data_IF_610903782197
#
_entry.id   IF_610903782197
#
_cell.length_a   1.000
_cell.length_b   1.000
_cell.length_c   1.000
_cell.angle_alpha   90.00
_cell.angle_beta   90.00
_cell.angle_gamma   90.00
#
_symmetry.space_group_name_H-M   'P 1'
#
loop_
_entity.id
_entity.type
_entity.pdbx_description
1 polymer ?
#
# COMPACT_ATOMS: atom_id res chain seq x y z
N UNK A 1 -17.57 10.78 10.79
CA UNK A 1 -18.88 10.15 9.59
C UNK A 1 -18.48 9.80 8.62
N UNK A 2 -19.50 9.21 7.82
CA UNK A 2 -19.03 8.56 6.46
C UNK A 2 -18.30 9.72 5.40
N UNK A 3 -18.88 10.83 5.33
CA UNK A 3 -18.20 12.13 4.53
C UNK A 3 -17.09 12.23 5.00
N UNK A 4 -16.68 12.47 6.18
CA UNK A 4 -15.02 12.46 6.87
C UNK A 4 -14.01 11.47 6.38
N UNK A 5 -14.94 10.08 6.33
CA UNK A 5 -14.04 9.05 6.02
C UNK A 5 -14.16 8.85 4.63
N UNK A 6 -14.81 9.18 3.95
CA UNK A 6 -14.59 9.46 2.31
C UNK A 6 -13.61 10.58 1.57
N UNK A 7 -13.38 11.65 2.25
CA UNK A 7 -12.89 13.06 2.40
C UNK A 7 -11.28 12.45 2.63
N UNK A 8 -10.94 11.58 3.64
CA UNK A 8 -9.57 11.40 4.13
C UNK A 8 -8.93 10.06 3.34
N UNK A 9 -9.95 9.24 2.93
CA UNK A 9 -9.47 8.29 2.00
C UNK A 9 -9.21 9.05 0.35
N UNK A 10 -9.74 9.74 0.16
CA UNK A 10 -9.82 10.59 -0.96
C UNK A 10 -8.19 11.73 -1.20
N UNK A 11 -8.31 11.77 -0.17
CA UNK A 11 -6.45 12.51 0.18
C UNK A 11 -5.81 11.70 0.58
N UNK A 12 -5.88 10.37 0.41
CA UNK A 12 -4.94 9.59 0.46
C UNK A 12 -4.67 8.49 -0.79
N UNK A 13 -5.78 8.43 -1.56
CA UNK A 13 -5.49 8.10 -2.90
C UNK A 13 -4.92 9.47 -3.55
N UNK A 14 -5.23 10.88 -4.27
CA UNK A 14 -4.27 11.45 -4.19
C UNK A 14 -3.10 11.89 -3.68
N UNK A 15 -2.81 11.90 -2.83
CA UNK A 15 -1.26 11.70 -2.37
C UNK A 15 -0.67 10.28 -2.90
N UNK A 16 -1.41 9.03 -3.09
CA UNK A 16 -0.60 8.07 -3.75
C UNK A 16 -0.36 8.28 -5.32
N UNK A 17 -1.71 9.02 -5.99
CA UNK A 17 -1.78 9.15 -7.27
C UNK A 17 -0.42 10.29 -7.62
N UNK A 18 -0.45 11.08 -6.98
CA UNK A 18 0.45 12.39 -7.06
C UNK A 18 2.44 11.63 -6.98
N UNK A 19 2.26 10.98 -5.50
CA UNK A 19 3.39 9.95 -5.80
C UNK A 19 4.17 9.30 -6.46
N UNK A 20 2.97 8.33 -7.50
CA UNK A 20 2.99 7.41 -8.84
C UNK A 20 3.16 8.25 -10.00
N UNK A 21 3.07 9.36 -9.96
CA UNK A 21 3.44 9.96 -10.99
C UNK A 21 5.23 10.42 -11.33
N UNK A 22 5.71 10.57 -10.37
CA UNK A 22 7.15 10.81 -10.25
C UNK A 22 7.87 9.33 -10.11
N UNK A 23 7.49 8.54 -10.61
CA UNK A 23 8.65 7.18 -10.48
C UNK A 23 8.24 6.58 -11.81
N UNK A 24 9.35 6.00 -12.22
CA UNK A 24 9.77 5.52 -13.64
C UNK A 24 9.06 4.25 -13.52
N UNK A 25 8.95 3.01 -12.81
CA UNK A 25 8.19 1.95 -12.77
C UNK A 25 7.02 2.04 -13.43
N UNK A 26 6.18 1.17 -14.01
CA UNK A 26 5.20 0.94 -14.77
C UNK A 26 4.14 0.68 -13.45
N UNK A 27 2.91 1.51 -13.45
CA UNK A 27 2.02 1.26 -12.09
C UNK A 27 0.78 0.50 -13.16
N UNK A 28 0.19 -0.38 -12.05
CA UNK A 28 -0.94 -0.89 -12.07
C UNK A 28 -1.66 -0.61 -11.27
N UNK A 29 -2.98 -0.47 -10.79
CA UNK A 29 -4.02 -0.37 -9.47
C UNK A 29 -4.82 -1.79 -9.75
N UNK A 30 -4.45 -2.02 -8.33
CA UNK A 30 -5.35 -3.45 -7.88
C UNK A 30 -6.30 -2.76 -7.30
N UNK A 31 -7.97 -2.89 -7.33
CA UNK A 31 -8.94 -2.56 -6.73
C UNK A 31 -10.13 -3.40 -6.21
N UNK A 32 -10.53 -3.38 -5.33
CA UNK A 32 -11.79 -3.94 -4.93
C UNK A 32 -13.30 -3.19 -4.77
N UNK A 33 -14.28 -3.70 -5.13
CA UNK A 33 -15.96 -3.68 -5.52
C UNK A 33 -15.91 -3.25 -6.90
N UNK A 34 -17.01 -2.56 -7.01
CA UNK A 34 -17.68 -2.80 -8.80
C UNK A 34 -17.23 -1.34 -9.43
N UNK A 35 -16.80 -0.27 -9.05
CA UNK A 35 -16.73 0.67 -9.66
C UNK A 35 -15.67 1.00 -9.88
N UNK A 36 -15.08 0.81 -11.46
CA UNK A 36 -13.46 1.12 -11.57
C UNK A 36 -13.41 2.50 -11.63
N UNK A 37 -14.71 2.84 -12.14
CA UNK A 37 -14.67 4.30 -12.86
C UNK A 37 -14.18 5.17 -11.12
N UNK A 38 -14.55 5.25 -10.12
CA UNK A 38 -14.06 5.93 -8.84
C UNK A 38 -12.87 6.26 -9.20
N UNK A 39 -12.13 5.23 -9.63
CA UNK A 39 -10.37 5.55 -9.43
C UNK A 39 -10.11 6.79 -10.45
N UNK A 40 -10.88 6.82 -11.58
CA UNK A 40 -10.80 7.60 -12.47
C UNK A 40 -9.84 9.44 -12.49
N UNK A 41 -10.03 9.57 -11.53
CA UNK A 41 -9.69 10.70 -11.52
C UNK A 41 -8.63 11.00 -11.16
N UNK A 42 -8.38 9.53 -10.08
CA UNK A 42 -6.74 9.36 -9.56
C UNK A 42 -5.43 8.74 -10.00
N UNK A 43 -6.22 7.98 -10.94
CA UNK A 43 -5.09 7.00 -12.10
C UNK A 43 -6.11 6.69 -13.48
N UNK A 44 -6.21 7.68 -13.99
CA UNK A 44 -6.20 7.39 -15.65
C UNK A 44 -5.73 7.01 -16.17
N UNK A 45 -4.40 7.40 -15.98
CA UNK A 45 -3.44 6.79 -17.04
C UNK A 45 -2.54 4.96 -16.46
N UNK A 46 -3.60 4.82 -16.00
CA UNK A 46 -2.94 3.30 -15.32
C UNK A 46 -4.24 2.47 -15.29
N UNK A 47 -3.84 0.98 -15.71
CA UNK A 47 -4.15 -0.22 -15.90
C UNK A 47 -5.02 -0.50 -14.75
N UNK A 48 -6.06 -0.75 -14.38
CA UNK A 48 -6.93 -1.34 -13.52
C UNK A 48 -7.53 -2.40 -13.48
N UNK A 49 -6.69 -3.54 -12.64
CA UNK A 49 -7.50 -4.86 -12.04
C UNK A 49 -8.44 -4.76 -11.36
N UNK A 50 -9.43 -5.47 -10.93
CA UNK A 50 -10.27 -6.23 -10.36
C UNK A 50 -9.49 -7.09 -8.89
N UNK A 51 -8.95 -7.18 -7.83
CA UNK A 51 -8.57 -7.43 -7.13
C UNK A 51 -9.64 -9.07 -6.70
N UNK A 52 -9.00 -10.33 -6.88
CA UNK A 52 -9.40 -11.78 -6.13
C UNK A 52 -8.86 -12.45 -4.98
N UNK A 53 -9.91 -12.68 -4.75
CA UNK A 53 -9.46 -13.50 -3.23
C UNK A 53 -10.75 -13.05 -2.18
N UNK A 54 -10.74 -13.93 -1.07
CA UNK A 54 -11.42 -14.03 -0.23
C UNK A 54 -10.56 -13.29 1.12
N UNK A 55 -9.82 -12.82 1.01
CA UNK A 55 -8.83 -12.20 2.13
C UNK A 55 -7.65 -11.18 1.47
N UNK A 56 -7.00 -10.87 2.40
CA UNK A 56 -6.25 -9.50 1.91
C UNK A 56 -5.03 -10.25 1.55
N UNK A 57 -4.35 -11.50 1.78
CA UNK A 57 -3.20 -12.41 1.41
C UNK A 57 -3.48 -13.00 -0.11
N UNK A 58 -4.62 -13.98 -0.20
CA UNK A 58 -5.16 -14.05 -1.52
C UNK A 58 -5.20 -12.63 -2.48
N UNK A 59 -5.29 -11.79 -2.35
CA UNK A 59 -5.68 -10.83 -3.31
C UNK A 59 -4.32 -9.75 -3.54
N UNK A 60 -3.00 -10.16 -2.46
CA UNK A 60 -1.77 -9.79 -2.78
C UNK A 60 -1.04 -10.50 -3.77
N UNK A 61 -1.20 -11.80 -3.41
CA UNK A 61 -0.50 -13.15 -3.85
C UNK A 61 -1.17 -12.93 -5.67
N UNK A 62 -2.44 -13.06 -6.05
CA UNK A 62 -3.44 -12.83 -7.17
C UNK A 62 -2.10 -11.39 -8.13
N UNK A 63 -2.36 -10.33 -7.51
CA UNK A 63 -1.37 -9.39 -7.83
C UNK A 63 -0.15 -9.48 -8.26
N UNK A 64 0.85 -10.15 -7.32
CA UNK A 64 2.13 -10.66 -7.68
C UNK A 64 1.89 -11.57 -8.49
N UNK A 65 1.63 -12.79 -9.12
CA UNK A 65 1.35 -13.74 -9.84
C UNK A 65 0.80 -12.76 -10.93
N UNK A 66 0.13 -11.91 -11.18
CA UNK A 66 -0.38 -11.26 -12.49
C UNK A 66 0.92 -10.30 -13.04
N UNK A 67 1.74 -9.62 -12.38
CA UNK A 67 2.67 -9.34 -12.58
C UNK A 67 3.86 -10.22 -12.68
N UNK A 68 4.11 -11.47 -12.52
CA UNK A 68 5.29 -12.01 -12.82
C UNK A 68 4.89 -13.11 -13.93
N UNK A 69 3.78 -13.40 -14.28
CA UNK A 69 3.24 -13.86 -15.62
C UNK A 69 3.25 -12.63 -16.53
N UNK A 70 2.89 -11.24 -16.24
CA UNK A 70 3.28 -10.02 -17.27
C UNK A 70 4.89 -10.30 -17.33
N UNK A 71 5.94 -11.13 -16.98
CA UNK A 71 6.93 -10.38 -17.15
C UNK A 71 7.78 -9.68 -16.35
N UNK A 72 7.72 -9.36 -15.52
CA UNK A 72 7.99 -8.06 -14.46
C UNK A 72 8.97 -8.94 -13.49
N UNK A 73 9.96 -8.31 -13.68
CA UNK A 73 11.23 -9.09 -12.59
C UNK A 73 11.68 -8.60 -11.18
N UNK A 74 10.61 -7.30 -11.03
CA UNK A 74 10.95 -6.87 -9.87
C UNK A 74 9.49 -6.14 -9.62
N UNK A 75 8.32 -6.43 -8.17
CA UNK A 75 7.36 -6.00 -8.23
C UNK A 75 7.40 -5.34 -6.96
N UNK A 76 6.61 -4.67 -6.35
CA UNK A 76 6.15 -3.78 -5.04
C UNK A 76 4.57 -3.27 -5.47
N UNK A 77 4.07 -3.97 -4.18
CA UNK A 77 2.73 -3.71 -3.87
C UNK A 77 2.58 -2.93 -2.68
N UNK A 78 2.20 -1.90 -2.99
CA UNK A 78 1.78 -0.75 -1.57
C UNK A 78 0.17 -0.96 -1.94
N UNK A 79 -0.20 -0.05 0.19
CA UNK A 79 -1.35 0.22 0.09
C UNK A 79 -1.67 1.45 -0.61
N UNK A 80 -2.82 2.01 -0.10
CA UNK A 80 -3.33 3.83 -0.50
C UNK A 80 -3.64 4.26 0.83
N UNK A 81 -3.30 4.05 2.10
CA UNK A 81 -3.70 3.97 3.29
C UNK A 81 -2.11 5.26 4.29
N UNK A 82 -1.25 4.88 3.52
CA UNK A 82 0.21 5.57 3.82
C UNK A 82 0.20 7.17 3.27
N UNK A 83 0.04 8.24 4.48
CA UNK A 83 -0.01 9.80 4.28
C UNK A 83 1.34 9.69 3.99
N UNK A 84 2.39 9.27 4.18
CA UNK A 84 4.42 9.57 3.92
C UNK A 84 4.70 8.58 3.18
N UNK A 85 3.85 8.36 2.24
CA UNK A 85 4.47 7.70 0.92
C UNK A 85 4.77 9.24 -0.13
N UNK A 86 6.02 8.93 -0.60
CA UNK A 86 6.63 9.41 -1.32
C UNK A 86 7.78 8.91 -2.15
N UNK A 87 7.81 9.45 -3.63
CA UNK A 87 9.02 9.13 -4.56
C UNK A 87 10.42 8.33 -4.02
N UNK A 88 11.31 8.96 -3.04
CA UNK A 88 12.47 8.43 -2.30
C UNK A 88 12.23 7.49 -1.61
N UNK A 89 10.90 6.86 -0.94
CA UNK A 89 10.64 5.76 -0.17
C UNK A 89 10.46 4.77 -1.40
N UNK A 90 10.13 5.00 -2.48
CA UNK A 90 9.71 3.47 -3.64
C UNK A 90 10.67 3.67 -4.31
N UNK A 91 11.69 4.60 -4.83
CA UNK A 91 12.73 4.75 -5.57
C UNK A 91 13.91 3.61 -4.63
N UNK A 92 14.19 3.58 -3.14
CA UNK A 92 14.75 3.20 -2.54
C UNK A 92 14.19 1.71 -1.98
N UNK A 93 13.08 1.48 -2.11
CA UNK A 93 12.47 0.30 -2.45
C UNK A 93 13.07 -0.84 -3.53
N UNK A 94 12.78 -0.20 -4.52
CA UNK A 94 13.82 -0.48 -5.78
C UNK A 94 15.28 -0.80 -6.18
N UNK A 95 15.51 0.13 -5.61
CA UNK A 95 17.20 -0.01 -5.12
C UNK A 95 17.40 -1.26 -3.95
N UNK A 96 16.31 -1.35 -3.25
CA UNK A 96 17.27 -2.15 -2.11
C UNK A 96 16.75 -3.68 -3.02
N UNK A 97 15.59 -3.64 -3.59
CA UNK A 97 15.84 -5.00 -4.50
C UNK A 97 16.22 -5.74 -5.66
N UNK A 98 17.51 -4.50 -5.28
CA UNK A 98 18.88 -4.98 -6.23
C UNK A 98 20.10 -6.00 -5.90
N UNK A 99 19.71 -6.22 -4.28
CA UNK A 99 20.74 -6.83 -3.70
C UNK A 99 19.89 -7.69 -2.78
N UNK A 100 18.94 -7.34 -2.72
CA UNK A 100 17.55 -8.31 -1.39
C UNK A 100 16.53 -9.11 -2.44
N UNK A 101 16.16 -9.91 -1.65
CA UNK A 101 15.39 -10.98 -2.39
C UNK A 101 13.99 -10.43 -2.11
N UNK A 102 14.06 -9.87 -0.76
CA UNK A 102 12.64 -9.20 -0.44
C UNK A 102 12.71 -7.64 0.41
N UNK A 103 11.92 -6.50 0.02
CA UNK A 103 11.77 -5.78 0.58
C UNK A 103 10.82 -4.91 1.25
N UNK A 104 10.59 -4.86 2.36
CA UNK A 104 9.26 -4.60 3.39
C UNK A 104 9.40 -3.26 3.87
N UNK A 105 8.18 -2.59 3.85
CA UNK A 105 7.99 -1.34 5.02
C UNK A 105 7.08 -1.81 6.04
N UNK A 106 7.32 -1.39 6.92
CA UNK A 106 7.03 -2.10 8.42
C UNK A 106 5.68 -1.04 8.68
N UNK A 107 4.93 -1.08 9.24
CA UNK A 107 3.38 -0.64 10.08
C UNK A 107 3.35 -0.79 11.59
N UNK A 108 3.36 0.42 11.85
CA UNK A 108 3.17 0.59 13.57
C UNK A 108 2.30 -0.15 13.93
N UNK A 109 1.04 -0.95 13.30
CA UNK A 109 0.30 -1.50 13.27
C UNK A 109 0.57 -3.17 13.52
N UNK A 110 1.79 -3.51 13.04
CA UNK A 110 2.64 -4.96 13.05
C UNK A 110 2.18 -5.15 11.99
N UNK A 111 1.49 -4.89 10.95
CA UNK A 111 1.36 -5.21 9.50
C UNK A 111 2.88 -4.52 8.25
N UNK A 112 2.67 -4.21 7.36
CA UNK A 112 2.93 -3.46 6.50
C UNK A 112 2.88 -2.93 5.53
N UNK A 113 3.16 -1.25 5.10
CA UNK A 113 2.63 -0.33 3.90
C UNK A 113 3.22 -0.57 2.50
N UNK A 114 3.99 -1.54 2.47
CA UNK A 114 4.97 -1.77 1.47
C UNK A 114 5.37 -3.35 1.44
N UNK A 115 5.22 -4.43 0.64
CA UNK A 115 5.92 -5.64 -0.02
C UNK A 115 6.54 -5.59 -1.30
N UNK A 116 7.41 -5.53 -1.35
CA UNK A 116 8.44 -5.58 -2.84
C UNK A 116 9.10 -7.26 -2.75
N UNK A 117 9.12 -7.80 -4.20
CA UNK A 117 9.85 -9.44 -4.31
C UNK A 117 10.35 -9.48 -5.52
N UNK A 118 11.20 -10.41 -5.78
CA UNK A 118 12.16 -10.93 -7.17
C UNK A 118 11.24 -11.83 -7.85
N UNK A 119 10.77 -12.66 -6.59
CA UNK A 119 10.43 -14.29 -6.99
C UNK A 119 9.01 -14.39 -6.17
N UNK A 120 7.42 -14.59 -7.44
CA UNK A 120 6.67 -15.04 -6.96
C UNK A 120 6.60 -15.85 -5.50
N UNK A 121 6.65 -15.33 -4.27
CA UNK A 121 6.45 -16.75 -3.59
C UNK A 121 5.22 -17.22 -2.42
N UNK A 122 4.13 -17.79 -2.93
CA UNK A 122 2.85 -17.93 -2.64
C UNK A 122 2.73 -18.21 -1.68
N UNK A 123 3.50 -18.70 -0.39
CA UNK A 123 4.23 -19.46 0.78
C UNK A 123 3.66 -18.07 1.92
N UNK A 124 4.35 -16.89 1.13
CA UNK A 124 4.05 -15.54 2.19
C UNK A 124 2.54 -15.21 2.22
N UNK A 125 1.81 -15.73 1.29
CA UNK A 125 -0.03 -15.40 1.51
C UNK A 125 -0.82 -16.00 2.39
N UNK A 126 -0.17 -17.40 2.70
CA UNK A 126 -0.99 -18.56 3.56
C UNK A 126 -0.58 -18.57 4.91
N UNK A 127 -2.18 -18.99 5.64
CA UNK A 127 -2.11 -19.38 7.03
C UNK A 127 -1.75 -18.18 7.96
N UNK A 128 -2.12 -16.80 7.63
CA UNK A 128 -1.48 -15.76 8.50
C UNK A 128 -2.93 -15.11 8.90
N UNK A 129 -3.05 -14.62 9.80
CA UNK A 129 -4.10 -13.35 10.32
C UNK A 129 -4.37 -12.16 9.85
N UNK A 130 -4.30 -12.28 9.07
CA UNK A 130 -4.56 -10.55 8.03
C UNK A 130 -5.10 -9.97 9.00
N UNK A 131 -4.52 -8.35 8.66
CA UNK A 131 -5.16 -7.13 9.68
C UNK A 131 -5.00 -7.14 11.19
N UNK A 132 -3.65 -8.02 11.42
CA UNK A 132 -3.51 -8.61 13.06
C UNK A 132 -1.84 -7.95 12.83
N UNK A 133 -1.71 -7.74 14.25
CA UNK A 133 -0.43 -7.04 14.76
C UNK A 133 0.68 -8.21 14.75
N UNK A 134 0.06 -9.19 13.67
CA UNK A 134 1.33 -10.53 14.01
C UNK A 134 1.88 -10.83 12.65
N UNK A 135 1.18 -10.38 11.73
CA UNK A 135 1.65 -10.26 9.91
C UNK A 135 2.72 -9.95 9.84
N UNK A 136 3.52 -8.71 10.38
CA UNK A 136 4.85 -9.08 9.61
C UNK A 136 5.92 -9.87 10.51
N UNK A 137 5.60 -10.13 11.58
CA UNK A 137 6.39 -11.52 12.24
C UNK A 137 6.16 -12.57 11.71
N UNK A 138 4.76 -12.89 11.50
CA UNK A 138 4.79 -14.34 10.89
C UNK A 138 5.40 -13.98 9.15
N UNK A 139 5.39 -12.90 8.34
CA UNK A 139 6.25 -12.85 6.94
C UNK A 139 7.62 -12.76 7.15
N UNK A 140 8.07 -12.07 8.38
CA UNK A 140 9.45 -12.57 8.23
C UNK A 140 9.77 -13.81 8.46
N UNK A 141 9.20 -14.48 9.73
CA UNK A 141 9.89 -16.02 9.83
C UNK A 141 9.50 -17.01 8.55
N UNK A 142 8.64 -16.90 7.50
CA UNK A 142 8.75 -17.39 6.50
C UNK A 142 9.74 -17.30 5.56
N UNK A 143 10.13 -16.04 5.39
CA UNK A 143 11.51 -15.40 4.77
C UNK A 143 13.27 -15.79 5.17
N UNK A 144 12.74 -17.07 6.11
CA UNK A 144 14.53 -17.27 7.31
C UNK A 144 15.04 -17.04 6.32
N UNK A 145 15.62 -17.77 5.46
CA UNK A 145 16.45 -17.94 4.41
C UNK A 145 17.04 -17.18 3.44
N UNK A 146 15.76 -16.01 3.05
CA UNK A 146 15.65 -15.22 2.26
C UNK A 146 16.51 -13.59 2.59
N UNK A 147 17.27 -12.94 1.77
CA UNK A 147 17.79 -11.45 1.94
C UNK A 147 16.92 -10.65 2.35
N UNK A 148 16.18 -10.13 2.95
CA UNK A 148 15.28 -8.77 3.38
C UNK A 148 15.61 -7.61 4.05
N UNK A 149 15.04 -6.87 3.04
CA UNK A 149 15.07 -5.25 3.74
C UNK A 149 14.30 -4.90 4.43
N UNK A 150 14.69 -3.87 5.46
CA UNK A 150 13.48 -3.35 6.25
C UNK A 150 13.93 -1.91 5.72
N UNK A 151 12.50 -1.07 5.43
CA UNK A 151 12.46 0.12 5.29
C UNK A 151 12.16 0.68 6.31
N UNK A 152 12.21 1.88 6.50
CA UNK A 152 11.53 2.54 8.11
C UNK A 152 10.30 2.20 8.31
N UNK A 153 10.35 1.91 9.41
CA UNK A 153 8.66 2.03 9.95
C UNK A 153 7.96 3.15 10.00
N UNK A 154 6.06 3.01 9.16
CA UNK A 154 5.58 4.15 9.15
C UNK A 154 4.31 4.20 9.68
N UNK A 155 3.72 4.95 10.02
CA UNK A 155 2.07 4.85 10.46
C UNK A 155 1.10 5.05 9.25
N UNK A 156 0.46 4.29 9.01
CA UNK A 156 -0.82 4.21 7.90
C UNK A 156 -1.96 4.75 8.65
N UNK A 157 -3.24 5.15 8.13
CA UNK A 157 -4.39 5.81 8.34
C UNK A 157 -5.57 4.79 8.26
N UNK A 158 -5.71 4.33 9.93
CA UNK A 158 -6.94 3.41 9.65
C UNK A 158 -7.67 4.09 10.72
N UNK A 159 -7.04 4.66 11.71
CA UNK A 159 -7.88 4.78 13.27
C UNK A 159 -8.02 6.73 13.25
N UNK A 160 -8.99 7.07 14.10
CA UNK A 160 -9.23 8.49 14.29
C UNK A 160 -7.55 9.19 14.96
N UNK A 161 -7.10 7.78 15.72
CA UNK A 161 -5.21 8.35 16.82
C UNK A 161 -4.55 8.54 15.42
N UNK A 162 -4.34 7.31 14.50
CA UNK A 162 -3.48 7.55 13.39
C UNK A 162 -3.75 8.91 12.59
N UNK A 163 -4.87 9.21 12.21
CA UNK A 163 -4.97 10.84 12.07
C UNK A 163 -4.61 12.04 12.39
N UNK A 164 -5.02 12.03 13.84
CA UNK A 164 -4.33 13.02 14.75
C UNK A 164 -2.81 12.79 14.93
N UNK A 165 -2.50 11.91 14.87
CA UNK A 165 -1.11 11.59 14.48
C UNK A 165 -0.21 12.24 12.90
N UNK A 166 -1.11 12.31 12.01
CA UNK A 166 -0.64 13.31 10.27
C UNK A 166 -1.14 14.48 10.92
N UNK A 167 -0.53 15.67 11.08
CA UNK A 167 -1.52 16.93 11.44
C UNK A 167 -1.49 17.56 10.24
N UNK A 168 -0.84 16.70 8.78
CA UNK A 168 -1.33 17.92 7.72
C UNK A 168 -2.80 17.41 7.11
N UNK A 169 -3.07 16.15 7.45
CA UNK A 169 -4.36 15.51 6.84
C UNK A 169 -5.19 15.61 7.97
N UNK A 170 -5.07 16.07 9.01
CA UNK A 170 -5.73 16.39 10.29
C UNK A 170 -6.53 17.66 10.05
N UNK A 171 -5.44 18.38 10.03
CA UNK A 171 -5.68 20.04 9.73
C UNK A 171 -7.13 20.03 8.36
N UNK A 172 -6.50 19.75 7.78
CA UNK A 172 -6.97 19.61 6.50
C UNK A 172 -8.90 18.83 6.37
N UNK A 173 -8.82 17.97 7.30
CA UNK A 173 -10.09 17.76 7.61
C UNK A 173 -10.88 18.40 8.25
N UNK A 174 -10.63 19.08 9.23
CA UNK A 174 -10.85 20.42 10.05
C UNK A 174 -11.21 21.21 9.59
N UNK A 175 -10.49 22.01 8.70
CA UNK A 175 -10.77 22.79 7.56
C UNK A 175 -12.05 22.62 6.58
N UNK A 176 -12.01 21.78 6.44
CA UNK A 176 -12.98 21.31 5.24
C UNK A 176 -14.06 21.15 5.63
N UNK A 177 -14.80 20.59 7.04
CA UNK A 177 -15.33 20.02 7.97
C UNK A 177 -16.13 21.15 9.10
N UNK A 178 -15.40 22.21 9.34
CA UNK A 178 -15.34 23.56 10.37
C UNK A 178 -15.96 24.39 10.10
N UNK A 179 -15.70 24.78 8.31
CA UNK A 179 -16.51 25.98 7.72
C UNK A 179 -17.80 25.89 7.63
N UNK A 180 -18.10 24.83 7.95
CA UNK A 180 -19.52 24.78 7.39
C UNK A 180 -20.57 25.18 8.98
N UNK A 181 -20.05 25.33 9.93
CA UNK A 181 -21.18 25.95 11.34
C UNK A 181 -21.12 27.43 11.33
N UNK A 182 -21.02 28.26 9.93
CA UNK A 182 -21.95 29.45 10.00
C UNK A 182 -23.38 29.78 9.18
#
# INVERSE_FOLDING_TARGET
GTEKALWIYNQLLKKTAVTLKEISPKVVVFYSGEHPNYFEPYFSAHKKIPQQGFDLGERMEGAFQWGFDEGFKKIIVIGTDLWEVNDSLLKKAFEKLETHDYVIGPALDGGYYLLGMKTCTPSLFKNKKWSSETVLAATLSDLNENTVFLLEEKNDIDTLEDLKNTPELYQGLKLKFNDRKE
#
